data_IF_312572437878
#
_entry.id   IF_312572437878
#
_cell.length_a   1.000
_cell.length_b   1.000
_cell.length_c   1.000
_cell.angle_alpha   90.00
_cell.angle_beta   90.00
_cell.angle_gamma   90.00
#
_symmetry.space_group_name_H-M   'P 1'
#
loop_
_entity.id
_entity.type
_entity.pdbx_description
1 polymer ?
#
# COMPACT_ATOMS: atom_id res chain seq x y z
N UNK A 1 -6.19 30.99 -50.84
CA UNK A 1 -4.77 30.80 -49.44
C UNK A 1 -4.84 31.75 -48.62
N UNK A 2 -5.49 31.90 -47.49
CA UNK A 2 -5.69 32.36 -46.50
C UNK A 2 -5.31 33.82 -46.26
N UNK A 3 -6.14 34.66 -46.20
CA UNK A 3 -6.00 36.07 -45.80
C UNK A 3 -6.00 36.05 -44.36
N UNK A 4 -6.09 35.30 -43.25
CA UNK A 4 -6.15 35.09 -42.46
C UNK A 4 -4.92 35.90 -41.46
N UNK A 5 -3.84 35.95 -42.07
CA UNK A 5 -2.54 36.90 -41.27
C UNK A 5 -2.70 38.02 -42.02
N UNK A 6 -3.35 38.70 -42.90
CA UNK A 6 -2.98 40.10 -43.52
C UNK A 6 -3.44 40.87 -42.29
N UNK A 7 -1.95 42.40 -42.28
CA UNK A 7 -2.80 43.30 -41.50
C UNK A 7 -3.96 43.80 -41.47
N UNK A 8 -4.58 43.90 -42.58
CA UNK A 8 -5.68 44.05 -43.05
C UNK A 8 -6.70 43.75 -42.42
N UNK A 9 -6.63 42.13 -41.57
CA UNK A 9 -7.06 41.15 -40.96
C UNK A 9 -6.98 40.91 -39.40
N UNK A 10 -5.87 41.33 -39.34
CA UNK A 10 -5.32 41.31 -37.57
C UNK A 10 -5.45 43.15 -37.16
N UNK A 11 -5.64 44.03 -37.97
CA UNK A 11 -6.36 44.81 -37.54
C UNK A 11 -7.60 45.44 -37.13
N UNK A 12 -8.68 44.17 -37.67
CA UNK A 12 -10.13 44.41 -37.36
C UNK A 12 -10.85 43.50 -36.41
N UNK A 13 -9.78 42.41 -36.30
CA UNK A 13 -10.45 41.77 -35.13
C UNK A 13 -10.15 42.09 -33.84
N UNK A 14 -9.39 43.25 -33.62
CA UNK A 14 -8.42 43.94 -32.75
C UNK A 14 -7.29 42.61 -32.01
N UNK A 15 -6.51 43.01 -31.34
CA UNK A 15 -5.50 42.35 -30.65
C UNK A 15 -5.65 41.12 -29.47
N UNK A 16 -6.95 41.23 -29.34
CA UNK A 16 -7.56 40.00 -28.41
C UNK A 16 -7.65 39.03 -29.04
N UNK A 17 -8.19 38.58 -29.93
CA UNK A 17 -8.69 37.49 -30.98
C UNK A 17 -7.79 36.35 -31.22
N UNK A 18 -6.41 37.35 -31.63
CA UNK A 18 -5.02 36.54 -31.97
C UNK A 18 -4.27 36.38 -30.84
N UNK A 19 -4.20 37.07 -30.03
CA UNK A 19 -4.18 36.61 -28.77
C UNK A 19 -4.34 35.33 -28.42
N UNK A 20 -6.09 35.49 -28.06
CA UNK A 20 -6.75 34.24 -27.62
C UNK A 20 -6.61 32.93 -27.98
N UNK A 21 -6.34 32.89 -29.57
CA UNK A 21 -5.60 31.76 -30.17
C UNK A 21 -4.28 30.93 -29.68
N UNK A 22 -3.61 32.48 -29.97
CA UNK A 22 -2.01 31.81 -29.37
C UNK A 22 -1.90 31.24 -27.97
N UNK A 23 -2.65 32.05 -27.03
CA UNK A 23 -2.66 31.13 -26.26
C UNK A 23 -3.57 30.18 -25.88
N UNK A 24 -5.03 29.47 -26.48
CA UNK A 24 -5.21 28.43 -26.57
C UNK A 24 -4.55 27.35 -26.95
N UNK A 25 -3.57 27.38 -28.44
CA UNK A 25 -2.44 26.78 -28.99
C UNK A 25 -1.71 26.57 -28.14
N UNK A 26 -1.02 26.97 -27.26
CA UNK A 26 0.18 27.52 -26.39
C UNK A 26 -0.27 26.29 -25.59
N UNK A 27 -1.51 26.51 -24.64
CA UNK A 27 -1.91 25.97 -23.84
C UNK A 27 -2.19 24.35 -23.78
N UNK A 28 -2.88 24.36 -25.65
CA UNK A 28 -3.23 23.21 -25.33
C UNK A 28 -2.19 22.67 -26.50
N UNK A 29 -1.11 23.02 -26.90
CA UNK A 29 0.48 22.64 -27.66
C UNK A 29 1.38 21.97 -26.69
N UNK A 30 1.65 22.57 -25.70
CA UNK A 30 2.58 22.23 -24.79
C UNK A 30 2.44 22.41 -23.30
N UNK A 31 1.61 22.94 -22.68
CA UNK A 31 0.96 23.46 -21.11
C UNK A 31 0.56 21.74 -21.14
N UNK A 32 -0.35 21.32 -22.05
CA UNK A 32 -1.11 20.42 -21.21
C UNK A 32 -0.14 19.01 -21.63
N UNK A 33 0.92 18.65 -22.89
CA UNK A 33 0.97 17.56 -22.43
C UNK A 33 2.36 17.80 -21.66
N UNK A 34 2.78 18.53 -21.30
CA UNK A 34 3.70 18.72 -20.23
C UNK A 34 3.09 18.47 -18.50
N UNK A 35 2.01 18.75 -18.61
CA UNK A 35 1.47 18.49 -17.41
C UNK A 35 1.15 16.79 -17.74
N UNK A 36 0.52 16.53 -18.35
CA UNK A 36 0.22 14.93 -18.77
C UNK A 36 1.17 14.03 -18.32
N UNK A 37 2.84 14.52 -18.82
CA UNK A 37 4.33 14.19 -18.67
C UNK A 37 4.60 14.02 -17.34
N UNK A 38 4.81 14.97 -16.93
CA UNK A 38 4.74 15.47 -15.31
C UNK A 38 3.88 14.43 -14.49
N UNK A 39 2.16 14.62 -14.60
CA UNK A 39 1.70 13.14 -14.15
C UNK A 39 1.58 11.54 -14.30
N UNK A 40 2.19 11.47 -15.51
CA UNK A 40 2.34 10.11 -15.05
C UNK A 40 3.76 9.92 -14.89
N UNK A 41 5.02 10.92 -14.86
CA UNK A 41 5.87 10.30 -13.77
C UNK A 41 5.82 10.32 -12.98
N UNK A 42 4.98 10.96 -12.16
CA UNK A 42 4.69 11.22 -10.97
C UNK A 42 3.78 9.79 -10.65
N UNK A 43 3.08 8.88 -11.13
CA UNK A 43 2.38 8.21 -11.12
C UNK A 43 3.25 6.78 -10.85
N UNK A 44 4.35 6.52 -12.41
CA UNK A 44 5.24 5.92 -11.97
C UNK A 44 6.09 6.18 -10.97
N UNK A 45 6.49 6.78 -10.34
CA UNK A 45 7.30 7.05 -9.12
C UNK A 45 6.88 6.48 -7.97
N UNK A 46 5.18 6.60 -8.02
CA UNK A 46 4.48 5.99 -6.85
C UNK A 46 4.17 4.41 -7.10
N UNK A 47 3.52 4.21 -8.18
CA UNK A 47 3.47 3.12 -8.38
C UNK A 47 5.21 2.05 -7.54
N UNK A 48 6.34 2.29 -8.71
CA UNK A 48 7.68 2.17 -8.32
C UNK A 48 8.00 2.29 -6.35
N UNK A 49 7.59 2.86 -6.12
CA UNK A 49 7.62 3.33 -4.23
C UNK A 49 6.68 1.84 -3.50
N UNK A 50 5.47 1.79 -4.32
CA UNK A 50 4.64 0.63 -3.64
C UNK A 50 4.93 -0.18 -4.12
N UNK A 51 5.31 -0.87 -5.46
CA UNK A 51 6.02 -2.14 -5.36
C UNK A 51 7.20 -2.51 -5.00
N UNK A 52 8.18 -1.38 -4.24
CA UNK A 52 8.94 -1.94 -3.74
C UNK A 52 9.21 -2.45 -2.23
N UNK A 53 7.66 -1.78 -1.42
CA UNK A 53 7.45 -1.70 -0.15
C UNK A 53 6.93 -3.37 0.02
N UNK A 54 5.88 -3.98 -1.40
CA UNK A 54 5.31 -4.78 -1.64
C UNK A 54 6.51 -6.09 -1.28
N UNK A 55 7.22 -5.80 -1.69
CA UNK A 55 8.70 -7.14 -2.43
C UNK A 55 9.28 -6.91 -0.75
N UNK A 56 9.59 -6.13 -0.08
CA UNK A 56 9.79 -6.05 1.55
C UNK A 56 9.17 -7.04 2.22
N UNK A 57 7.92 -6.35 2.20
CA UNK A 57 6.66 -7.03 3.07
C UNK A 57 6.38 -8.35 2.96
N UNK A 58 6.33 -8.72 1.59
CA UNK A 58 6.02 -10.21 1.09
C UNK A 58 7.01 -11.58 1.96
N UNK A 59 8.40 -11.71 2.10
CA UNK A 59 8.96 -12.32 2.58
C UNK A 59 8.88 -12.52 4.02
N UNK A 60 8.18 -11.20 4.43
CA UNK A 60 8.14 -11.32 6.28
C UNK A 60 6.93 -12.03 6.70
N UNK A 61 5.62 -11.61 5.80
CA UNK A 61 4.56 -12.16 5.60
C UNK A 61 4.73 -13.92 5.25
N UNK A 62 5.13 -13.75 4.46
CA UNK A 62 5.33 -15.38 3.89
C UNK A 62 5.94 -16.22 5.23
N UNK A 63 7.55 -15.53 6.18
CA UNK A 63 7.79 -16.15 6.97
C UNK A 63 6.81 -16.50 8.04
N UNK A 64 5.59 -15.43 8.49
CA UNK A 64 5.05 -15.61 9.53
C UNK A 64 4.40 -16.70 8.87
N UNK A 65 3.68 -16.19 7.78
CA UNK A 65 2.22 -17.41 7.88
C UNK A 65 3.13 -19.18 7.60
N UNK A 66 4.35 -18.99 6.89
CA UNK A 66 5.03 -20.27 7.20
C UNK A 66 5.23 -20.97 8.73
N UNK A 67 5.46 -20.42 9.85
CA UNK A 67 5.60 -20.95 10.97
C UNK A 67 3.96 -21.16 11.54
N UNK A 68 3.37 -20.16 11.38
CA UNK A 68 1.40 -20.60 11.84
C UNK A 68 1.40 -22.05 10.70
N UNK A 69 1.76 -22.16 10.03
CA UNK A 69 1.57 -23.77 9.14
C UNK A 69 2.25 -25.09 10.24
N UNK A 70 3.43 -24.30 10.10
CA UNK A 70 4.10 -25.89 10.81
C UNK A 70 3.98 -25.39 12.09
N UNK A 71 3.63 -24.84 12.96
CA UNK A 71 3.85 -24.94 14.51
C UNK A 71 2.49 -24.39 14.95
N UNK A 72 1.61 -23.33 14.25
CA UNK A 72 0.67 -22.65 14.56
C UNK A 72 -0.31 -23.35 15.12
N UNK A 73 -1.76 -23.29 16.04
CA UNK A 73 -2.85 -24.01 16.73
C UNK A 73 -3.84 -23.83 14.95
N UNK A 74 -3.93 -24.54 14.19
CA UNK A 74 -5.00 -24.17 13.38
C UNK A 74 -5.74 -25.80 13.16
N UNK A 75 -7.02 -25.97 12.61
CA UNK A 75 -7.75 -27.21 12.10
C UNK A 75 -6.65 -28.40 11.43
N UNK A 76 -5.92 -28.37 10.88
CA UNK A 76 -4.75 -29.75 10.82
C UNK A 76 -3.20 -29.53 11.09
N UNK A 77 -3.40 -29.52 12.46
CA UNK A 77 -1.91 -29.21 13.26
C UNK A 77 -2.80 -29.37 14.82
N UNK A 78 -1.29 -30.60 15.29
CA UNK A 78 -1.78 -31.43 16.25
C UNK A 78 -2.26 -30.21 17.74
N UNK A 79 -1.55 -29.01 17.67
CA UNK A 79 -1.05 -27.96 17.96
C UNK A 79 -2.51 -27.15 18.51
N UNK A 80 -3.63 -27.51 17.59
CA UNK A 80 -4.84 -26.91 17.87
C UNK A 80 -6.00 -27.67 18.91
N UNK A 81 -5.65 -29.03 19.14
CA UNK A 81 -6.12 -30.33 20.10
C UNK A 81 -5.40 -30.10 21.27
N UNK A 82 -3.91 -29.71 21.11
CA UNK A 82 -3.06 -29.66 22.46
C UNK A 82 -3.26 -29.16 23.60
N UNK A 83 -4.42 -29.98 24.75
CA UNK A 83 -4.53 -29.61 25.67
C UNK A 83 -3.52 -29.69 26.94
N UNK A 84 -2.54 -30.62 26.79
CA UNK A 84 -1.36 -30.67 27.60
C UNK A 84 -0.20 -29.65 27.53
N UNK A 85 0.22 -29.16 26.46
CA UNK A 85 0.94 -28.10 26.22
C UNK A 85 1.98 -27.72 25.87
N UNK A 86 2.91 -29.13 25.05
CA UNK A 86 3.80 -29.49 24.83
C UNK A 86 4.19 -29.14 23.27
N UNK A 87 2.86 -29.12 22.58
CA UNK A 87 2.88 -28.62 21.03
C UNK A 87 2.83 -27.02 20.52
N UNK A 88 2.49 -26.58 21.99
CA UNK A 88 2.66 -25.37 22.33
C UNK A 88 3.83 -24.49 22.31
N UNK A 89 4.67 -25.44 22.75
CA UNK A 89 6.04 -24.62 23.59
C UNK A 89 6.68 -24.21 22.24
N UNK A 90 7.01 -25.33 21.15
CA UNK A 90 7.84 -24.42 19.91
C UNK A 90 7.31 -22.92 19.51
N UNK A 91 5.58 -23.54 19.16
CA UNK A 91 4.82 -22.20 18.78
C UNK A 91 5.17 -21.03 19.73
N UNK A 92 5.50 -21.23 21.46
CA UNK A 92 5.51 -19.98 21.70
C UNK A 92 6.54 -19.26 21.31
N UNK A 93 7.93 -20.44 21.19
CA UNK A 93 8.95 -19.61 21.29
C UNK A 93 9.13 -19.05 19.90
N UNK A 94 8.82 -19.61 19.11
CA UNK A 94 8.62 -19.00 17.36
C UNK A 94 7.77 -17.46 17.46
N UNK A 95 6.92 -17.57 17.95
CA UNK A 95 5.93 -16.56 18.32
C UNK A 95 6.93 -15.17 19.06
N UNK A 96 7.47 -15.52 19.84
CA UNK A 96 8.15 -14.50 20.75
C UNK A 96 9.85 -14.27 20.37
N UNK A 97 10.09 -15.25 19.35
CA UNK A 97 11.35 -15.07 18.26
C UNK A 97 11.44 -14.51 16.96
N UNK A 98 10.49 -14.40 16.34
CA UNK A 98 10.21 -14.18 14.87
C UNK A 98 8.70 -13.49 14.45
N UNK A 99 7.98 -14.10 15.26
CA UNK A 99 6.29 -13.69 14.53
C UNK A 99 6.19 -12.15 15.01
N UNK A 100 6.20 -11.72 16.57
CA UNK A 100 5.87 -10.66 17.50
C UNK A 100 7.10 -9.70 16.17
N UNK A 101 8.63 -9.72 16.48
CA UNK A 101 9.40 -9.18 16.04
C UNK A 101 8.94 -8.81 14.23
N UNK A 102 8.70 -9.55 13.64
CA UNK A 102 7.85 -9.49 12.45
C UNK A 102 6.62 -8.69 12.19
N UNK A 103 5.91 -8.65 12.92
CA UNK A 103 4.63 -7.84 12.82
C UNK A 103 5.00 -6.60 12.81
N UNK A 104 6.24 -6.03 14.18
CA UNK A 104 6.29 -4.85 14.39
C UNK A 104 7.20 -4.11 13.59
N UNK A 105 8.16 -5.22 12.48
CA UNK A 105 8.63 -4.52 11.53
C UNK A 105 7.36 -4.75 10.27
N UNK A 106 6.50 -4.98 10.35
CA UNK A 106 5.56 -4.91 9.38
C UNK A 106 4.86 -3.35 9.55
N UNK A 107 4.20 -3.10 10.76
CA UNK A 107 3.68 -2.43 11.16
C UNK A 107 4.83 -0.90 11.26
N UNK A 108 6.05 -0.51 11.54
CA UNK A 108 7.17 0.41 11.31
C UNK A 108 6.72 0.48 9.45
N UNK A 109 7.09 -0.54 8.90
CA UNK A 109 6.94 0.07 7.35
C UNK A 109 5.57 0.28 6.79
N UNK A 110 4.43 0.28 7.23
CA UNK A 110 3.50 0.74 7.15
C UNK A 110 2.77 2.04 7.42
N UNK A 111 3.31 2.00 8.37
CA UNK A 111 2.66 3.53 9.39
C UNK A 111 3.53 4.42 8.36
N UNK A 112 5.20 4.06 8.47
CA UNK A 112 5.71 5.16 7.92
C UNK A 112 5.46 5.52 6.34
N UNK A 113 4.26 5.13 5.58
CA UNK A 113 4.31 4.71 4.25
C UNK A 113 2.74 5.06 3.55
N UNK A 114 1.69 5.26 5.13
CA UNK A 114 0.58 5.43 5.33
C UNK A 114 -0.27 6.57 4.21
N UNK A 115 0.35 7.22 3.51
CA UNK A 115 0.24 8.01 2.45
C UNK A 115 0.36 7.59 1.00
N UNK A 116 0.72 6.67 0.97
CA UNK A 116 0.77 5.47 -0.06
C UNK A 116 0.04 4.68 -0.29
N UNK A 117 -1.09 3.80 0.66
CA UNK A 117 -1.97 3.58 1.03
C UNK A 117 -3.06 3.90 0.12
N UNK A 118 -4.12 3.22 -0.31
CA UNK A 118 -5.23 3.38 -0.59
C UNK A 118 -6.31 3.73 0.12
N UNK A 119 -7.20 4.07 0.45
CA UNK A 119 -8.07 3.81 1.56
C UNK A 119 -8.78 3.02 1.96
N UNK A 120 -9.05 1.53 1.46
CA UNK A 120 -9.16 0.02 1.35
C UNK A 120 -8.32 -0.67 2.04
N UNK A 121 -6.34 -0.06 1.72
CA UNK A 121 -5.72 -0.44 2.27
C UNK A 121 -5.15 -0.31 3.77
N UNK A 122 -5.66 0.91 3.80
CA UNK A 122 -5.85 1.48 5.63
C UNK A 122 -6.55 0.45 5.98
N UNK A 123 -7.77 0.93 5.32
CA UNK A 123 -8.88 0.13 6.18
C UNK A 123 -8.39 -1.79 7.14
N UNK A 124 -8.23 -2.47 5.98
CA UNK A 124 -6.87 -3.48 6.11
C UNK A 124 -5.86 -3.50 7.32
N UNK A 125 -5.42 -2.42 7.12
CA UNK A 125 -3.69 -2.18 8.09
C UNK A 125 -4.79 -1.65 9.37
N UNK A 126 -5.90 -1.20 9.46
CA UNK A 126 -6.07 -1.00 10.83
C UNK A 126 -6.76 -2.46 11.35
N UNK A 127 -7.64 -2.99 10.63
CA UNK A 127 -7.97 -4.60 11.21
C UNK A 127 -6.50 -5.56 11.52
N UNK A 128 -5.47 -5.15 10.64
CA UNK A 128 -4.46 -6.17 11.10
C UNK A 128 -3.68 -5.33 12.53
N UNK A 129 -3.86 -4.27 12.56
CA UNK A 129 -3.05 -3.67 13.89
C UNK A 129 -3.89 -4.14 14.96
N UNK A 130 -5.29 -3.84 15.21
CA UNK A 130 -5.85 -4.63 15.75
C UNK A 130 -5.63 -5.67 16.55
N UNK A 131 -5.48 -7.08 15.38
CA UNK A 131 -5.60 -7.86 15.45
C UNK A 131 -3.72 -8.56 15.73
N UNK A 132 -2.99 -7.64 15.76
CA UNK A 132 -1.47 -7.77 16.17
C UNK A 132 -1.61 -7.27 17.81
N UNK A 133 -2.38 -6.49 17.93
CA UNK A 133 -2.22 -5.91 19.34
C UNK A 133 -3.10 -7.22 20.25
N UNK A 134 -3.97 -7.74 19.67
CA UNK A 134 -4.60 -8.98 20.52
C UNK A 134 -4.15 -9.99 20.11
N UNK A 135 -3.15 -10.10 19.40
CA UNK A 135 -2.53 -11.38 19.50
C UNK A 135 -1.17 -11.31 20.27
N UNK A 136 -0.35 -10.06 20.09
CA UNK A 136 0.54 -10.02 21.47
C UNK A 136 0.49 -10.28 22.66
N UNK A 137 -0.95 -9.73 23.23
CA UNK A 137 -1.85 -9.89 24.39
C UNK A 137 -1.93 -10.96 24.84
N UNK A 138 -2.39 -11.83 23.87
CA UNK A 138 -2.48 -13.60 24.09
C UNK A 138 -1.23 -14.26 24.30
N UNK A 139 0.09 -13.53 24.06
CA UNK A 139 0.79 -14.09 24.39
C UNK A 139 1.60 -13.72 25.06
N UNK A 140 1.38 -12.65 26.01
CA UNK A 140 2.09 -11.82 27.23
C UNK A 140 1.54 -11.56 28.39
N UNK A 141 -0.16 -11.68 27.87
CA UNK A 141 -0.65 -11.46 29.30
C UNK A 141 -1.87 -12.32 29.32
N UNK A 142 -1.69 -13.76 28.69
CA UNK A 142 -2.99 -14.29 28.46
C UNK A 142 -4.74 -13.90 28.22
N UNK A 143 -4.79 -12.94 27.76
CA UNK A 143 -5.84 -12.28 27.30
C UNK A 143 -6.14 -13.26 26.16
N UNK A 144 -7.35 -13.82 25.54
CA UNK A 144 -7.79 -14.36 24.83
C UNK A 144 -8.86 -13.63 23.93
N UNK A 145 -8.44 -12.43 23.21
CA UNK A 145 -9.36 -11.95 22.25
C UNK A 145 -9.53 -13.19 21.17
N UNK A 146 -10.66 -13.07 20.22
CA UNK A 146 -11.20 -14.05 19.02
C UNK A 146 -10.74 -13.35 17.78
N UNK A 147 -9.99 -12.08 17.33
CA UNK A 147 -10.08 -11.68 16.26
C UNK A 147 -8.85 -12.17 15.06
N UNK A 148 -9.38 -12.55 14.57
CA UNK A 148 -8.69 -13.50 13.05
C UNK A 148 -7.90 -12.51 12.41
N UNK A 149 -6.62 -13.01 12.24
CA UNK A 149 -6.18 -12.50 10.99
C UNK A 149 -6.86 -12.19 9.50
N UNK A 150 -6.63 -11.25 9.27
CA UNK A 150 -7.26 -9.93 8.06
C UNK A 150 -5.96 -10.64 6.96
N UNK A 151 -6.56 -11.75 5.82
CA UNK A 151 -6.20 -12.85 5.11
C UNK A 151 -5.38 -11.74 3.85
N UNK A 152 -6.24 -10.47 3.80
CA UNK A 152 -5.83 -9.45 2.47
C UNK A 152 -5.06 -8.64 2.68
N UNK A 153 -4.66 -8.28 4.10
CA UNK A 153 -3.60 -7.44 4.47
C UNK A 153 -1.95 -7.72 3.66
N UNK A 154 -1.89 -9.01 3.09
CA UNK A 154 -0.50 -9.41 2.80
C UNK A 154 -0.73 -8.76 1.34
N UNK A 155 -1.87 -8.39 0.44
CA UNK A 155 -1.97 -7.34 -0.78
C UNK A 155 -2.01 -6.03 -0.23
N UNK A 156 -1.22 -5.66 0.61
CA UNK A 156 -1.19 -4.23 0.72
C UNK A 156 0.62 -3.68 -0.04
N UNK A 157 -0.10 -2.53 -0.81
CA UNK A 157 0.79 -2.26 -1.77
C UNK A 157 1.14 -2.77 -2.76
N UNK A 158 0.41 -4.34 -3.01
CA UNK A 158 0.50 -5.03 -4.48
C UNK A 158 -0.29 -3.96 -5.47
N UNK A 159 0.10 -3.28 -6.33
CA UNK A 159 -0.34 -2.56 -7.41
C UNK A 159 -0.33 -3.86 -8.68
#
# INVERSE_FOLDING_TARGET
>A
MDKILTEEHIANVGLSGWLIAIILFIVSAIILPLIILGYKKFQNRKAARRARLYIQLKPIWDRNHQIFIEYGPHENNDAFYDLEGDATDEWRKKVKQIILPNHQKIRDICSENLLLMTEKERDLYNQYEDHVADFKSCHEYDYLPNRRFPPDVVTIFKD
#
